data_IF_881698928057
#
_entry.id   IF_881698928057
#
_cell.length_a   1.000
_cell.length_b   1.000
_cell.length_c   1.000
_cell.angle_alpha   90.00
_cell.angle_beta   90.00
_cell.angle_gamma   90.00
#
_symmetry.space_group_name_H-M   'P 1'
#
loop_
_entity.id
_entity.type
_entity.pdbx_description
1 polymer ?
#
# COMPACT_ATOMS: atom_id res chain seq x y z
N UNK A 1 -9.33 -21.85 -6.74
CA UNK A 1 -8.21 -21.49 -5.56
C UNK A 1 -9.00 -20.53 -4.77
N UNK A 2 -9.05 -21.15 -3.63
CA UNK A 2 -9.83 -20.42 -2.48
C UNK A 2 -9.91 -19.16 -2.21
N UNK A 3 -10.60 -18.30 -1.74
CA UNK A 3 -10.73 -17.17 -1.75
C UNK A 3 -10.03 -16.66 -0.72
N UNK A 4 -9.06 -17.25 0.29
CA UNK A 4 -8.24 -16.81 1.23
C UNK A 4 -7.16 -16.46 0.32
N UNK A 5 -6.57 -17.74 -0.50
CA UNK A 5 -4.86 -17.04 -1.31
C UNK A 5 -5.43 -16.22 -2.22
N UNK A 6 -6.29 -16.13 -2.80
CA UNK A 6 -6.53 -14.95 -3.82
C UNK A 6 -6.44 -13.74 -2.95
N UNK A 7 -6.65 -13.25 -1.89
CA UNK A 7 -6.54 -12.32 -1.04
C UNK A 7 -5.00 -11.93 -0.74
N UNK A 8 -4.23 -12.94 -0.13
CA UNK A 8 -2.77 -12.93 0.26
C UNK A 8 -2.16 -13.05 -1.23
N UNK A 9 -2.64 -13.25 -2.59
CA UNK A 9 -1.30 -12.80 -3.57
C UNK A 9 -2.25 -11.40 -3.75
N UNK A 10 -3.26 -10.83 -3.85
CA UNK A 10 -3.26 -9.48 -4.13
C UNK A 10 -2.26 -8.81 -2.60
N UNK A 11 -2.58 -9.32 -1.44
CA UNK A 11 -1.95 -8.31 -0.30
C UNK A 11 -0.51 -8.33 -0.61
N UNK A 12 0.49 -9.24 -1.14
CA UNK A 12 1.62 -9.62 -1.47
C UNK A 12 1.95 -8.52 -2.62
N UNK A 13 0.61 -8.49 -4.04
CA UNK A 13 1.41 -7.74 -5.01
C UNK A 13 1.77 -6.33 -4.66
N UNK A 14 0.08 -5.73 -3.51
CA UNK A 14 0.09 -4.45 -2.94
C UNK A 14 1.56 -3.83 -2.45
N UNK A 15 1.98 -4.67 -1.33
CA UNK A 15 3.10 -4.88 -0.72
C UNK A 15 4.54 -4.21 -1.71
N UNK A 16 4.13 -5.60 -2.88
CA UNK A 16 5.29 -5.68 -3.47
C UNK A 16 5.48 -3.84 -4.52
N UNK A 17 4.70 -3.77 -4.81
CA UNK A 17 4.06 -2.06 -6.14
C UNK A 17 4.46 -0.92 -5.00
N UNK A 18 4.49 -0.87 -4.24
CA UNK A 18 4.21 -0.11 -2.50
C UNK A 18 5.74 -0.02 -2.14
N UNK A 19 6.63 -1.03 -2.36
CA UNK A 19 8.01 -0.50 -1.96
C UNK A 19 8.63 -0.41 -3.13
N UNK A 20 8.42 -0.93 -4.41
CA UNK A 20 9.06 -0.02 -5.33
C UNK A 20 8.66 1.28 -6.10
N UNK A 21 7.33 1.65 -5.56
CA UNK A 21 7.45 3.26 -5.95
C UNK A 21 8.29 3.96 -4.81
N UNK A 22 7.99 3.70 -3.75
CA UNK A 22 9.03 4.24 -2.54
C UNK A 22 10.15 4.52 -2.84
N UNK A 23 10.66 3.30 -3.48
CA UNK A 23 11.98 3.40 -3.44
C UNK A 23 12.61 4.25 -4.81
N UNK A 24 11.51 4.51 -5.87
CA UNK A 24 11.49 4.88 -7.66
C UNK A 24 11.39 6.73 -6.73
N UNK A 25 10.16 6.60 -5.83
CA UNK A 25 10.04 8.01 -5.26
C UNK A 25 11.09 8.51 -4.51
N UNK A 26 12.39 7.38 -3.81
CA UNK A 26 13.22 8.22 -3.11
C UNK A 26 14.13 8.96 -3.91
N UNK A 27 14.44 8.03 -5.15
CA UNK A 27 15.72 7.87 -6.04
C UNK A 27 15.33 8.80 -6.92
N UNK A 28 13.98 9.60 -7.96
CA UNK A 28 13.88 10.73 -8.80
C UNK A 28 13.58 11.58 -7.68
N UNK A 29 13.69 12.19 -6.35
CA UNK A 29 13.89 12.94 -5.59
C UNK A 29 15.63 13.34 -5.14
N UNK A 30 16.49 11.99 -5.34
CA UNK A 30 17.74 12.34 -4.87
C UNK A 30 18.26 13.00 -6.55
N UNK A 31 17.61 12.63 -7.47
CA UNK A 31 18.53 12.92 -8.44
C UNK A 31 17.61 14.50 -8.99
N UNK A 32 16.66 15.28 -8.21
CA UNK A 32 16.19 16.28 -8.41
C UNK A 32 16.64 17.19 -7.39
N UNK A 33 17.85 16.72 -6.36
CA UNK A 33 18.14 17.28 -4.97
C UNK A 33 16.65 17.85 -4.38
N UNK A 34 15.79 17.50 -4.65
CA UNK A 34 14.41 18.23 -3.89
C UNK A 34 14.59 17.62 -2.26
N UNK A 35 13.96 18.34 -1.56
CA UNK A 35 13.39 17.90 -0.56
C UNK A 35 12.53 17.04 -0.18
N UNK A 36 12.81 15.92 0.48
CA UNK A 36 12.06 14.80 0.52
C UNK A 36 10.96 14.92 1.90
N UNK A 37 9.63 15.36 1.49
CA UNK A 37 8.76 15.71 2.71
C UNK A 37 8.98 14.99 3.65
N UNK A 38 9.18 15.11 4.97
CA UNK A 38 9.49 14.39 5.95
C UNK A 38 8.10 13.46 6.29
N UNK A 39 7.05 13.50 5.62
CA UNK A 39 5.05 12.97 5.50
C UNK A 39 5.32 11.88 4.43
N UNK A 40 6.01 12.03 3.98
CA UNK A 40 6.03 11.04 2.39
C UNK A 40 6.27 9.48 3.10
N UNK A 41 7.31 9.15 3.67
CA UNK A 41 7.57 7.59 4.27
C UNK A 41 5.90 7.27 4.41
N UNK A 42 4.59 8.09 6.03
CA UNK A 42 3.79 7.67 6.44
C UNK A 42 2.73 7.58 5.26
N UNK A 43 2.86 8.55 4.68
CA UNK A 43 1.74 8.32 3.33
C UNK A 43 2.04 7.08 2.41
N UNK A 44 3.14 6.52 1.74
CA UNK A 44 3.36 5.25 1.29
C UNK A 44 3.33 4.03 3.02
N UNK A 45 3.29 3.92 3.52
CA UNK A 45 3.00 3.25 4.55
C UNK A 45 1.47 3.41 4.76
N UNK A 46 0.11 4.52 4.65
CA UNK A 46 -0.79 4.32 4.87
C UNK A 46 -1.97 4.08 3.94
N UNK A 47 -1.36 4.25 2.75
CA UNK A 47 -1.96 3.91 1.38
C UNK A 47 -2.25 2.46 1.05
N UNK A 48 -0.70 1.10 0.99
CA UNK A 48 -1.18 0.16 0.99
C UNK A 48 -1.89 -0.54 2.33
N UNK A 49 -1.62 0.05 3.49
CA UNK A 49 -2.16 -0.82 4.55
C UNK A 49 -3.96 -0.09 4.45
N UNK A 50 -4.29 0.97 3.91
CA UNK A 50 -5.72 1.21 3.36
C UNK A 50 -6.22 -0.17 2.12
N UNK A 51 -5.58 -0.11 1.30
CA UNK A 51 -5.65 -0.71 0.04
C UNK A 51 -5.78 -2.49 0.43
N UNK A 52 -5.50 -2.64 1.85
CA UNK A 52 -4.85 -3.90 2.29
C UNK A 52 -6.51 -4.38 3.00
N UNK A 53 -6.61 -3.25 3.82
CA UNK A 53 -8.04 -3.38 4.61
C UNK A 53 -9.45 -3.65 3.81
N UNK A 54 -9.20 -3.10 2.74
CA UNK A 54 -10.34 -3.01 1.70
C UNK A 54 -10.57 -4.42 1.60
N UNK A 55 -9.94 -5.35 1.01
CA UNK A 55 -9.78 -6.76 0.66
C UNK A 55 -9.91 -7.40 1.46
N UNK A 56 -9.56 -7.20 2.97
CA UNK A 56 -9.48 -8.36 3.85
C UNK A 56 -10.66 -8.21 4.67
N UNK A 57 -11.66 -6.59 4.93
CA UNK A 57 -12.25 -6.25 5.52
C UNK A 57 -13.89 -6.74 5.20
N UNK A 58 -14.74 -7.48 5.21
CA UNK A 58 -16.08 -7.79 5.57
C UNK A 58 -16.55 -7.07 6.31
N UNK A 59 -17.81 -5.99 5.82
CA UNK A 59 -18.59 -5.39 6.55
C UNK A 59 -19.41 -6.10 7.36
N UNK A 60 -19.36 -6.20 8.76
CA UNK A 60 -20.64 -6.43 9.23
C UNK A 60 -22.02 -6.00 8.99
N UNK A 61 -22.72 -6.97 7.65
CA UNK A 61 -24.63 -6.31 7.63
C UNK A 61 -24.50 -5.76 9.31
N UNK A 62 -24.77 -4.13 8.88
CA UNK A 62 -25.94 -3.58 9.71
C UNK A 62 -27.09 -4.39 10.06
N UNK A 63 -27.44 -5.01 10.98
CA UNK A 63 -28.28 -5.19 11.66
C UNK A 63 -28.97 -3.69 11.74
N UNK A 64 -29.73 -3.54 10.69
CA UNK A 64 -30.61 -2.58 10.44
C UNK A 64 -32.17 -3.17 10.38
#
# INVERSE_FOLDING_TARGET
>A
MTPKIKKTFATILIVLVSIILFFTFMYVNAINENHIPMYSPLLFAILPALAINSIWYKPRRKDV
#
